data_IF_629630256504
#
_entry.id   IF_629630256504
#
_cell.length_a   1.000
_cell.length_b   1.000
_cell.length_c   1.000
_cell.angle_alpha   90.00
_cell.angle_beta   90.00
_cell.angle_gamma   90.00
#
_symmetry.space_group_name_H-M   'P 1'
#
loop_
_entity.id
_entity.type
_entity.pdbx_description
1 polymer ?
#
# COMPACT_ATOMS: atom_id res chain seq x y z
N UNK A 1 9.33 0.60 -12.61
CA UNK A 1 7.97 -0.29 -11.80
C UNK A 1 7.56 0.22 -10.77
N UNK A 2 8.05 0.62 -9.87
CA UNK A 2 7.79 1.63 -8.86
C UNK A 2 9.26 1.95 -7.90
N UNK A 3 8.75 3.01 -6.99
CA UNK A 3 9.91 3.71 -6.12
C UNK A 3 9.47 3.53 -4.73
N UNK A 4 10.11 2.85 -3.69
CA UNK A 4 9.68 2.62 -2.73
C UNK A 4 10.76 3.83 -1.01
N UNK A 5 10.40 4.16 -0.34
CA UNK A 5 11.13 4.68 1.15
C UNK A 5 11.11 2.94 1.62
N UNK A 6 12.18 2.29 1.95
CA UNK A 6 12.24 1.20 2.70
C UNK A 6 13.29 1.27 3.87
N UNK A 7 12.64 0.88 5.01
CA UNK A 7 13.60 0.95 6.36
C UNK A 7 13.43 -0.40 6.64
N UNK A 8 15.37 -0.49 6.56
CA UNK A 8 15.92 -1.66 6.61
C UNK A 8 16.16 -2.18 8.59
N UNK A 9 16.02 -1.40 9.15
CA UNK A 9 15.72 -1.62 10.45
C UNK A 9 14.15 -1.89 11.07
N UNK A 10 13.54 -1.96 10.41
CA UNK A 10 12.42 -2.35 10.12
C UNK A 10 11.42 -3.33 9.72
N UNK A 11 12.52 -3.40 8.38
CA UNK A 11 11.86 -4.03 7.36
C UNK A 11 10.23 -4.05 6.81
N UNK A 12 9.73 -2.23 6.54
CA UNK A 12 9.42 -2.03 6.30
C UNK A 12 8.99 -1.01 5.18
N UNK A 13 8.19 -1.10 4.21
CA UNK A 13 8.28 0.42 3.45
C UNK A 13 6.88 1.02 4.13
N UNK A 14 7.59 2.31 4.24
CA UNK A 14 6.55 3.46 4.67
C UNK A 14 5.66 3.89 3.25
N UNK A 15 6.36 3.97 2.28
CA UNK A 15 5.40 3.83 0.92
C UNK A 15 5.79 3.15 -0.29
N UNK A 16 5.12 3.14 -0.79
CA UNK A 16 5.67 2.47 -2.54
C UNK A 16 4.68 3.96 -3.14
N UNK A 17 5.54 4.28 -4.40
CA UNK A 17 5.04 5.25 -5.17
C UNK A 17 5.00 4.45 -6.83
N UNK A 18 3.73 4.75 -7.22
CA UNK A 18 3.88 4.02 -8.76
C UNK A 18 2.70 4.69 -9.63
N UNK A 19 3.06 4.53 -10.99
CA UNK A 19 1.84 5.11 -12.26
C UNK A 19 0.60 3.79 -12.52
N UNK A 20 -0.53 3.82 -12.30
CA UNK A 20 -1.48 2.93 -12.48
C UNK A 20 -2.12 3.56 -13.71
N UNK A 21 -1.97 2.73 -14.84
CA UNK A 21 -2.93 3.04 -16.39
C UNK A 21 -3.85 1.84 -16.40
N UNK A 22 -4.34 1.37 -17.32
CA UNK A 22 -5.27 0.38 -17.92
C UNK A 22 -4.15 -0.47 -18.39
N UNK A 23 -2.54 -0.05 -19.33
CA UNK A 23 -1.57 -0.84 -19.76
C UNK A 23 -1.53 -1.71 -19.00
N UNK A 24 -1.03 -1.16 -17.64
CA UNK A 24 -0.37 -2.28 -16.75
C UNK A 24 -1.29 -3.40 -15.88
N UNK A 25 -2.59 -3.30 -16.27
CA UNK A 25 -3.52 -4.47 -15.50
C UNK A 25 -4.02 -5.23 -16.83
N UNK A 26 -3.78 -6.83 -16.18
CA UNK A 26 -4.07 -7.74 -17.04
C UNK A 26 -4.51 -9.14 -16.18
N UNK A 27 -4.04 -10.09 -16.41
CA UNK A 27 -4.84 -11.25 -16.06
C UNK A 27 -3.42 -12.34 -15.08
N UNK A 28 -1.96 -12.16 -15.66
CA UNK A 28 -1.41 -12.56 -15.18
C UNK A 28 -1.51 -12.64 -13.56
N UNK A 29 -0.55 -14.03 -12.94
CA UNK A 29 -0.46 -14.01 -11.54
C UNK A 29 1.05 -14.66 -11.65
N UNK A 30 2.10 -14.36 -10.28
CA UNK A 30 3.15 -15.16 -10.09
C UNK A 30 3.08 -15.92 -8.86
N UNK A 31 3.08 -15.26 -7.66
CA UNK A 31 2.80 -16.06 -6.55
C UNK A 31 3.98 -16.86 -6.39
N UNK A 32 5.37 -16.21 -6.74
CA UNK A 32 6.89 -16.49 -6.91
C UNK A 32 7.18 -15.67 -5.99
N UNK A 33 6.80 -15.47 -4.90
CA UNK A 33 7.53 -14.97 -3.46
C UNK A 33 8.97 -14.77 -3.48
N UNK A 34 9.99 -13.40 -3.53
CA UNK A 34 11.28 -13.75 -3.48
C UNK A 34 12.07 -13.15 -3.18
N UNK A 35 13.15 -12.96 -2.69
CA UNK A 35 14.33 -11.79 -2.07
C UNK A 35 14.25 -10.48 -3.32
N UNK A 36 14.14 -9.29 -2.83
CA UNK A 36 14.23 -8.21 -3.16
C UNK A 36 16.05 -8.35 -3.99
N UNK A 37 16.44 -7.79 -5.21
CA UNK A 37 17.67 -8.80 -5.26
C UNK A 37 18.87 -7.23 -5.19
N UNK A 38 17.95 -6.21 -5.10
CA UNK A 38 18.69 -5.27 -4.72
C UNK A 38 19.38 -4.45 -3.35
N UNK A 39 18.42 -5.62 -2.65
CA UNK A 39 18.79 -5.73 -1.02
C UNK A 39 19.73 -7.00 -0.76
N UNK A 40 20.37 -6.53 0.89
CA UNK A 40 21.26 -7.63 1.05
C UNK A 40 19.76 -8.76 1.87
N UNK A 41 20.46 -10.00 2.01
CA UNK A 41 19.51 -10.90 2.77
C UNK A 41 18.98 -10.04 4.08
N UNK A 42 20.16 -10.14 5.11
CA UNK A 42 20.28 -9.28 6.28
C UNK A 42 18.83 -7.90 6.25
N UNK A 43 19.20 -7.22 5.22
CA UNK A 43 18.13 -5.95 4.87
C UNK A 43 16.50 -5.86 4.53
N UNK A 44 16.08 -7.49 4.40
CA UNK A 44 14.85 -7.97 4.46
C UNK A 44 14.31 -8.73 5.25
N UNK A 45 13.09 -9.09 5.29
CA UNK A 45 12.39 -10.28 6.15
C UNK A 45 12.06 -11.31 5.42
N UNK A 46 12.69 -12.90 5.95
CA UNK A 46 12.40 -13.92 4.61
C UNK A 46 10.94 -14.08 5.07
N UNK A 47 10.07 -13.82 3.90
CA UNK A 47 9.06 -14.28 3.87
C UNK A 47 8.72 -14.93 2.18
N UNK A 48 9.92 -15.13 1.84
CA UNK A 48 9.58 -15.54 0.06
C UNK A 48 9.69 -17.28 0.59
N UNK A 49 10.52 -17.84 1.31
CA UNK A 49 10.33 -19.38 1.60
C UNK A 49 9.20 -19.85 1.85
N UNK A 50 8.61 -18.93 2.65
CA UNK A 50 7.04 -19.13 3.44
C UNK A 50 6.51 -17.76 3.96
N UNK A 51 4.92 -18.25 4.40
CA UNK A 51 4.31 -16.55 4.84
C UNK A 51 5.15 -16.20 6.20
N UNK A 52 4.32 -14.82 6.58
CA UNK A 52 4.49 -14.96 8.18
C UNK A 52 4.16 -16.18 9.24
N UNK A 53 3.51 -17.01 8.90
CA UNK A 53 2.96 -18.27 9.66
C UNK A 53 2.58 -17.33 11.01
N UNK A 54 1.69 -16.35 11.24
CA UNK A 54 1.88 -15.79 12.78
C UNK A 54 0.49 -15.71 12.28
N UNK A 55 -0.12 -16.02 13.82
CA UNK A 55 -1.87 -15.98 13.79
C UNK A 55 -1.62 -14.70 14.37
N UNK A 56 -3.19 -13.60 14.45
CA UNK A 56 -3.65 -12.88 15.23
C UNK A 56 -3.49 -12.90 16.67
N UNK A 57 -2.47 -11.99 17.04
CA UNK A 57 -2.77 -12.05 18.38
C UNK A 57 -1.52 -13.27 19.12
N UNK A 58 -1.37 -14.13 18.31
CA UNK A 58 -0.22 -15.03 18.40
C UNK A 58 0.83 -14.37 18.88
N UNK A 59 1.92 -15.26 19.57
CA UNK A 59 2.99 -14.88 20.26
C UNK A 59 3.70 -16.18 19.34
N UNK A 60 4.86 -15.90 19.10
CA UNK A 60 6.34 -16.69 18.38
C UNK A 60 6.07 -18.14 18.67
N UNK A 61 5.90 -18.37 19.90
CA UNK A 61 5.90 -19.77 20.51
C UNK A 61 4.37 -20.58 20.47
N UNK A 62 3.35 -19.61 20.08
CA UNK A 62 2.17 -20.60 19.45
C UNK A 62 1.68 -20.89 18.33
N UNK A 63 2.04 -22.13 17.97
CA UNK A 63 1.96 -22.69 17.08
C UNK A 63 0.94 -22.07 15.88
N UNK A 64 1.46 -22.07 14.28
CA UNK A 64 0.52 -21.58 13.07
C UNK A 64 -0.90 -22.36 12.82
N UNK A 65 -1.93 -21.82 12.93
CA UNK A 65 -3.07 -22.40 12.38
C UNK A 65 -3.81 -21.75 11.15
N UNK A 66 -3.75 -22.32 9.94
CA UNK A 66 -4.31 -21.40 9.32
C UNK A 66 -6.32 -21.54 9.02
N UNK A 67 -6.72 -22.01 10.36
CA UNK A 67 -8.30 -22.09 10.22
C UNK A 67 -8.50 -20.77 11.23
N UNK A 68 -7.27 -20.12 11.98
CA UNK A 68 -7.56 -18.53 12.77
C UNK A 68 -7.22 -18.11 11.93
N UNK A 69 -7.39 -16.38 11.83
CA UNK A 69 -6.90 -15.18 11.61
C UNK A 69 -5.48 -15.25 11.35
N UNK A 70 -4.94 -14.56 10.62
CA UNK A 70 -3.41 -15.06 10.35
C UNK A 70 -2.74 -13.34 9.62
N UNK A 71 -1.74 -13.60 9.54
CA UNK A 71 -0.93 -12.20 8.61
C UNK A 71 -0.79 -12.54 8.33
N UNK A 72 -1.09 -12.12 6.00
CA UNK A 72 -0.59 -12.00 5.29
C UNK A 72 0.36 -11.82 5.05
N UNK A 73 1.03 -11.86 3.87
CA UNK A 73 1.78 -10.91 2.86
C UNK A 73 1.28 -10.23 2.63
N UNK A 74 0.51 -8.75 2.57
CA UNK A 74 -0.24 -8.28 2.29
C UNK A 74 1.15 -7.17 0.99
N UNK A 75 0.57 -6.77 0.50
CA UNK A 75 1.25 -6.17 -0.91
C UNK A 75 1.31 -4.62 -0.36
N UNK A 76 2.11 -4.01 -0.99
CA UNK A 76 2.35 -2.18 -1.26
C UNK A 76 1.47 -2.11 -2.73
N UNK A 77 2.38 -2.46 -3.20
CA UNK A 77 1.92 -2.50 -4.71
C UNK A 77 1.28 -3.86 -4.95
N UNK A 78 -0.17 -3.90 -5.22
CA UNK A 78 -0.80 -4.67 -5.59
C UNK A 78 -0.48 -5.78 -6.94
N UNK A 79 -0.25 -7.28 -7.05
CA UNK A 79 -0.08 -8.07 -8.56
C UNK A 79 -0.71 -7.59 -9.63
N UNK A 80 -2.77 -7.18 -9.17
CA UNK A 80 -3.38 -7.02 -10.08
C UNK A 80 -2.79 -5.31 -10.55
N UNK A 81 -2.26 -4.60 -10.28
CA UNK A 81 -1.92 -3.37 -10.54
C UNK A 81 -0.35 -3.79 -11.84
N UNK A 82 0.26 -4.68 -11.96
CA UNK A 82 1.01 -5.18 -12.35
C UNK A 82 1.01 -6.15 -13.42
N UNK A 83 -0.31 -7.11 -13.26
CA UNK A 83 -0.48 -8.27 -13.84
C UNK A 83 -0.83 -8.37 -15.20
N UNK A 84 -0.47 -7.02 -16.13
CA UNK A 84 0.17 -7.00 -17.65
C UNK A 84 0.90 -7.20 -18.48
N UNK A 85 2.13 -7.72 -17.05
CA UNK A 85 3.53 -8.03 -17.67
C UNK A 85 4.17 -8.70 -16.70
N UNK A 86 4.62 -10.06 -16.98
CA UNK A 86 5.23 -10.64 -16.25
C UNK A 86 6.74 -10.28 -15.87
N UNK A 87 7.27 -9.35 -16.55
CA UNK A 87 8.39 -8.39 -15.68
C UNK A 87 8.15 -7.98 -14.63
N UNK A 88 6.95 -7.00 -14.70
CA UNK A 88 6.33 -6.24 -13.62
C UNK A 88 5.95 -6.35 -12.73
N UNK A 89 4.75 -7.97 -12.84
CA UNK A 89 4.00 -8.35 -11.83
C UNK A 89 5.21 -9.29 -10.65
N UNK A 90 6.16 -9.50 -11.67
CA UNK A 90 7.09 -10.51 -10.69
C UNK A 90 8.00 -9.87 -9.39
N UNK A 91 8.18 -8.10 -9.78
CA UNK A 91 8.41 -7.51 -8.95
C UNK A 91 7.67 -7.30 -7.61
N UNK A 92 6.30 -7.32 -7.74
CA UNK A 92 5.37 -7.37 -6.81
C UNK A 92 5.54 -7.99 -5.94
N UNK A 93 6.15 -9.42 -6.28
CA UNK A 93 5.87 -10.25 -4.88
C UNK A 93 7.68 -10.82 -4.38
N UNK A 94 8.29 -9.43 -4.83
CA UNK A 94 9.38 -9.04 -3.65
C UNK A 94 9.06 -8.76 -2.41
N UNK A 95 9.40 -9.22 -1.48
CA UNK A 95 9.47 -9.49 0.21
C UNK A 95 9.51 -7.92 0.78
N UNK A 96 10.59 -7.06 0.09
CA UNK A 96 10.13 -5.70 0.40
C UNK A 96 9.08 -5.04 0.09
N UNK A 97 7.95 -5.17 -0.47
CA UNK A 97 6.58 -4.85 -0.78
C UNK A 97 5.88 -5.59 -0.15
N UNK A 98 6.18 -6.13 0.91
CA UNK A 98 5.48 -7.14 1.84
C UNK A 98 5.24 -6.61 3.27
N UNK A 99 3.85 -6.43 3.96
CA UNK A 99 3.90 -6.24 5.28
C UNK A 99 2.79 -6.81 5.72
N UNK A 100 2.90 -7.87 7.22
CA UNK A 100 1.99 -8.06 7.82
C UNK A 100 0.83 -7.45 7.63
N UNK A 101 -0.37 -8.54 7.19
CA UNK A 101 -1.73 -7.42 7.19
C UNK A 101 -2.53 -8.87 8.03
N UNK A 102 -3.87 -8.62 8.58
CA UNK A 102 -4.96 -9.21 8.69
C UNK A 102 -5.19 -9.82 7.58
N UNK A 103 -5.54 -11.16 7.31
CA UNK A 103 -5.83 -11.95 5.74
C UNK A 103 -7.45 -11.73 5.69
N UNK A 104 -8.38 -11.87 6.20
CA UNK A 104 -9.86 -12.01 5.93
C UNK A 104 -10.16 -11.00 5.95
N UNK A 105 -10.47 -9.93 6.85
CA UNK A 105 -11.39 -8.89 6.79
C UNK A 105 -10.14 -7.29 6.71
N UNK A 106 -8.96 -7.38 6.09
CA UNK A 106 -8.63 -6.55 6.08
C UNK A 106 -8.08 -6.64 4.83
N UNK A 107 -6.82 -7.39 4.48
CA UNK A 107 -5.72 -7.95 3.18
C UNK A 107 -6.79 -8.31 2.51
N UNK A 108 -7.33 -9.15 2.24
CA UNK A 108 -8.78 -9.89 1.21
C UNK A 108 -9.83 -9.29 1.53
N UNK A 109 -10.27 -8.51 2.38
CA UNK A 109 -11.76 -7.76 2.61
C UNK A 109 -11.78 -6.10 2.26
N UNK A 110 -11.65 -5.15 3.55
CA UNK A 110 -11.76 -3.74 2.94
C UNK A 110 -10.77 -3.11 2.00
N UNK A 111 -9.86 -4.01 2.23
CA UNK A 111 -8.18 -3.32 1.47
C UNK A 111 -8.00 -3.42 -0.01
N UNK A 112 -8.35 -4.73 -0.29
CA UNK A 112 -8.91 -5.23 -1.83
C UNK A 112 -9.99 -4.42 -2.22
N UNK A 113 -11.06 -3.88 -1.47
CA UNK A 113 -12.27 -3.38 -2.36
C UNK A 113 -11.49 -1.90 -2.74
N UNK A 114 -11.31 -1.21 -1.89
CA UNK A 114 -10.08 -0.05 -2.47
C UNK A 114 -9.18 -0.13 -3.69
N UNK A 115 -8.34 -1.03 -3.49
CA UNK A 115 -7.46 -1.33 -4.44
C UNK A 115 -8.29 -2.09 -6.07
N UNK A 116 -9.44 -2.66 -5.85
CA UNK A 116 -10.40 -2.79 -6.55
C UNK A 116 -11.31 -1.12 -7.17
N UNK A 117 -11.31 -0.76 -6.24
CA UNK A 117 -11.81 0.80 -7.24
C UNK A 117 -11.11 1.67 -7.55
N UNK A 118 -9.98 1.46 -7.18
CA UNK A 118 -8.73 2.41 -7.73
C UNK A 118 -8.24 1.76 -8.89
N UNK A 119 -8.44 0.54 -9.18
CA UNK A 119 -7.67 -0.46 -11.07
C UNK A 119 -9.55 -0.03 -11.38
N UNK A 120 -11.16 0.19 -10.82
CA UNK A 120 -11.77 1.05 -11.66
C UNK A 120 -11.59 2.35 -12.21
N UNK A 121 -11.25 2.93 -11.80
CA UNK A 121 -10.82 4.39 -11.95
C UNK A 121 -9.59 4.47 -13.34
N UNK A 122 -8.26 3.83 -13.15
CA UNK A 122 -7.53 3.91 -13.81
C UNK A 122 -7.38 2.82 -14.90
N UNK A 123 -9.13 1.78 -15.03
CA UNK A 123 -9.24 1.30 -16.28
C UNK A 123 -9.80 2.33 -16.88
N UNK A 124 -10.79 3.93 -17.20
CA UNK A 124 -11.41 4.42 -17.68
C UNK A 124 -10.35 5.93 -17.52
N UNK A 125 -9.72 5.80 -16.99
CA UNK A 125 -8.92 7.21 -17.16
C UNK A 125 -7.28 7.17 -17.71
N UNK A 126 -6.75 8.46 -17.81
CA UNK A 126 -5.21 8.26 -18.54
C UNK A 126 -4.62 7.51 -17.73
N UNK A 127 -3.96 8.03 -16.19
CA UNK A 127 -3.27 7.26 -15.25
C UNK A 127 -3.57 7.64 -13.84
N UNK A 128 -3.86 6.71 -13.07
CA UNK A 128 -3.55 7.11 -11.56
C UNK A 128 -2.38 6.98 -11.13
N UNK A 129 -1.95 8.30 -10.24
CA UNK A 129 -0.45 8.23 -9.62
C UNK A 129 -0.99 7.76 -8.55
N UNK A 130 -0.38 7.08 -7.44
CA UNK A 130 -0.49 5.87 -6.64
C UNK A 130 0.46 5.70 -5.61
N UNK A 131 0.77 6.55 -4.25
CA UNK A 131 1.12 6.49 -2.93
C UNK A 131 0.43 5.54 -1.91
N UNK A 132 0.94 4.45 -1.88
CA UNK A 132 0.79 3.39 -0.81
C UNK A 132 1.88 3.48 0.28
N UNK A 133 1.18 3.47 1.16
CA UNK A 133 2.40 2.96 2.75
C UNK A 133 1.63 1.93 3.88
N UNK A 134 2.63 1.58 4.56
CA UNK A 134 1.96 1.75 6.29
C UNK A 134 2.93 2.20 7.27
N UNK A 135 2.24 2.76 8.50
CA UNK A 135 2.80 3.28 8.84
C UNK A 135 2.59 2.22 10.54
N UNK A 136 3.78 2.66 11.25
CA UNK A 136 4.17 2.00 12.62
C UNK A 136 3.48 3.00 13.91
N UNK A 137 3.74 4.55 13.14
CA UNK A 137 3.49 4.97 14.77
C UNK A 137 2.84 6.58 13.77
N UNK A 138 2.14 7.36 14.03
CA UNK A 138 1.94 8.57 13.68
C UNK A 138 2.38 9.80 14.29
N UNK A 139 2.52 11.02 13.85
CA UNK A 139 3.15 11.97 14.38
C UNK A 139 2.50 12.25 15.75
N UNK A 140 3.24 12.18 16.71
CA UNK A 140 2.26 12.39 18.12
C UNK A 140 1.42 11.36 19.14
N UNK A 141 1.59 9.79 18.14
CA UNK A 141 1.05 8.83 18.54
C UNK A 141 1.75 7.80 19.21
N UNK A 142 2.20 7.47 20.11
CA UNK A 142 3.05 6.35 20.91
C UNK A 142 2.43 5.37 21.02
N UNK A 143 1.26 4.67 20.08
CA UNK A 143 0.68 3.50 20.06
C UNK A 143 1.60 2.36 20.03
N UNK A 144 1.70 1.30 20.93
CA UNK A 144 2.09 0.11 20.72
C UNK A 144 2.45 -0.62 19.78
N UNK A 145 3.56 -0.84 19.53
CA UNK A 145 3.79 -1.70 18.04
C UNK A 145 3.87 -2.87 18.36
N UNK A 146 3.02 -3.82 18.08
CA UNK A 146 3.02 -5.67 18.02
C UNK A 146 4.21 -5.36 17.08
N UNK A 147 5.49 -6.53 17.28
CA UNK A 147 6.26 -7.44 16.76
C UNK A 147 6.35 -8.90 16.87
N UNK A 148 6.40 -9.26 15.24
CA UNK A 148 6.16 -11.08 15.13
C UNK A 148 7.56 -11.69 14.65
N UNK A 149 7.58 -12.36 14.69
CA UNK A 149 9.06 -13.21 14.00
C UNK A 149 8.23 -14.65 12.95
N UNK A 150 8.50 -14.00 11.68
CA UNK A 150 7.91 -15.23 10.55
C UNK A 150 8.48 -16.20 10.94
N UNK A 151 7.81 -17.25 10.60
CA UNK A 151 7.72 -18.78 10.62
C UNK A 151 9.38 -18.94 9.83
N UNK A 152 9.85 -18.63 9.08
CA UNK A 152 11.02 -18.41 7.79
C UNK A 152 12.30 -17.30 8.55
N UNK A 153 12.08 -17.15 9.23
CA UNK A 153 13.00 -16.07 9.30
C UNK A 153 13.45 -15.79 11.16
N UNK A 154 14.45 -15.68 11.98
CA UNK A 154 14.85 -15.24 13.24
C UNK A 154 15.04 -13.87 13.09
N UNK A 155 14.61 -12.62 12.65
CA UNK A 155 14.27 -11.19 13.06
C UNK A 155 13.23 -11.50 12.84
N UNK A 156 12.41 -10.46 13.70
CA UNK A 156 11.27 -9.53 14.21
C UNK A 156 10.78 -8.62 13.04
N UNK A 157 9.55 -8.36 12.83
CA UNK A 157 9.56 -7.56 11.88
C UNK A 157 7.84 -6.52 12.85
N UNK A 158 7.90 -5.45 12.84
CA UNK A 158 6.64 -4.56 12.87
C UNK A 158 5.12 -5.32 12.35
N UNK A 159 3.96 -5.22 12.94
CA UNK A 159 2.98 -5.45 12.13
C UNK A 159 1.95 -3.40 12.38
N UNK A 160 1.99 -3.26 11.11
CA UNK A 160 1.52 -2.10 11.21
C UNK A 160 0.58 -1.31 11.63
N UNK A 161 0.19 -0.15 12.37
CA UNK A 161 -0.77 0.20 13.12
C UNK A 161 -2.10 0.59 11.96
N UNK A 162 -1.39 0.94 10.64
CA UNK A 162 -1.96 2.14 9.62
C UNK A 162 -1.43 1.88 8.39
N UNK A 163 -2.38 1.62 7.40
CA UNK A 163 -1.82 1.60 5.82
C UNK A 163 -2.74 3.07 5.54
N UNK A 164 -2.36 3.64 4.28
CA UNK A 164 -2.98 4.42 3.58
C UNK A 164 -3.09 4.19 1.78
N UNK A 165 -3.15 4.96 1.30
CA UNK A 165 -3.24 5.21 0.18
C UNK A 165 -3.61 7.06 -0.39
N UNK A 166 -2.85 7.24 -1.08
CA UNK A 166 -2.71 9.16 -1.76
C UNK A 166 -3.02 8.53 -3.23
N UNK A 167 -3.69 9.12 -3.70
CA UNK A 167 -4.24 9.22 -5.58
C UNK A 167 -4.09 10.59 -5.98
N UNK A 168 -3.63 10.08 -7.14
CA UNK A 168 -3.27 11.84 -7.39
C UNK A 168 -3.77 11.21 -9.23
N UNK A 169 -4.74 12.30 -10.03
CA UNK A 169 -5.05 12.61 -11.33
C UNK A 169 -4.70 13.87 -11.71
N UNK A 170 -4.13 14.13 -12.67
CA UNK A 170 -4.05 15.22 -13.62
C UNK A 170 -4.58 15.82 -14.92
N UNK A 171 -4.05 16.79 -15.41
CA UNK A 171 -4.94 16.94 -16.39
C UNK A 171 -3.77 17.92 -16.88
N UNK A 172 -3.29 17.64 -18.83
CA UNK A 172 -2.55 18.15 -19.24
C UNK A 172 -3.01 19.12 -20.66
N UNK A 173 -1.96 20.02 -21.12
CA UNK A 173 -2.73 20.81 -22.15
C UNK A 173 -2.22 20.31 -23.32
N UNK A 174 -1.89 20.97 -24.41
CA UNK A 174 -1.26 19.96 -25.59
C UNK A 174 0.09 20.27 -25.08
N UNK A 175 0.48 21.22 -24.43
CA UNK A 175 2.09 21.13 -24.25
C UNK A 175 2.87 19.99 -23.29
N UNK A 176 1.50 19.18 -22.87
CA UNK A 176 2.37 18.32 -21.86
C UNK A 176 2.34 19.13 -20.39
N UNK A 177 1.88 20.01 -20.07
CA UNK A 177 2.24 20.95 -18.76
C UNK A 177 0.33 20.64 -17.63
N UNK A 178 0.75 20.11 -17.19
CA UNK A 178 0.10 20.02 -16.07
C UNK A 178 -1.20 21.37 -15.63
N UNK A 179 -2.36 21.74 -15.80
CA UNK A 179 -3.23 22.18 -15.85
C UNK A 179 -4.03 22.16 -14.83
N UNK A 180 -4.89 21.11 -14.25
CA UNK A 180 -5.11 20.82 -12.98
C UNK A 180 -4.97 19.55 -12.30
N UNK A 181 -5.31 19.18 -11.22
CA UNK A 181 -5.00 18.11 -10.43
C UNK A 181 -6.35 17.84 -9.56
N UNK A 182 -6.34 16.84 -9.29
CA UNK A 182 -7.08 16.46 -7.98
C UNK A 182 -6.74 15.19 -7.06
N UNK A 183 -6.72 15.43 -5.89
CA UNK A 183 -6.27 14.09 -4.82
C UNK A 183 -7.65 13.80 -4.04
N UNK A 184 -7.23 12.37 -4.22
CA UNK A 184 -7.95 12.05 -2.47
C UNK A 184 -6.70 11.09 -2.02
N UNK A 185 -7.52 11.22 -0.29
CA UNK A 185 -6.38 9.94 0.55
C UNK A 185 -7.60 9.18 1.04
N UNK A 186 -7.04 7.90 1.68
CA UNK A 186 -7.29 6.76 2.20
C UNK A 186 -6.51 6.71 3.98
N UNK A 187 -7.10 6.58 4.84
CA UNK A 187 -6.45 6.23 5.79
C UNK A 187 -6.91 5.07 6.57
N UNK A 188 -6.06 4.17 7.14
CA UNK A 188 -6.96 2.63 7.87
C UNK A 188 -6.47 2.23 8.77
N UNK A 189 -6.86 2.64 9.99
CA UNK A 189 -6.43 1.69 10.99
C UNK A 189 -6.40 0.27 10.61
N UNK A 190 -4.89 -0.29 11.11
CA UNK A 190 -4.94 -2.09 10.56
C UNK A 190 -5.57 -3.07 11.43
N UNK A 191 -7.19 -3.38 11.35
CA UNK A 191 -7.48 -3.74 12.19
C UNK A 191 -8.75 -4.79 11.17
N UNK A 192 -9.93 -5.37 12.00
CA UNK A 192 -10.93 -6.44 11.15
C UNK A 192 -11.91 -5.33 10.96
N UNK A 193 -12.51 -5.45 9.44
CA UNK A 193 -13.70 -4.94 9.27
C UNK A 193 -14.43 -5.16 8.77
N UNK A 194 -15.79 -5.58 9.17
CA UNK A 194 -17.04 -6.23 8.80
C UNK A 194 -18.16 -5.47 8.25
N UNK A 195 -18.39 -5.78 6.94
CA UNK A 195 -19.89 -4.78 6.33
C UNK A 195 -19.41 -3.35 6.33
N UNK A 196 -18.39 -3.26 6.23
CA UNK A 196 -17.70 -1.55 6.19
C UNK A 196 -17.36 -0.76 4.59
N UNK A 197 -17.87 -0.49 3.80
CA UNK A 197 -16.99 0.82 2.70
C UNK A 197 -15.72 1.45 3.02
N UNK A 198 -14.97 1.24 1.91
CA UNK A 198 -13.53 1.45 1.58
C UNK A 198 -13.49 3.20 1.63
N UNK A 199 -15.04 3.89 1.07
CA UNK A 199 -15.11 5.01 0.93
C UNK A 199 -15.43 5.85 2.44
N UNK A 200 -15.90 5.48 3.19
CA UNK A 200 -15.96 5.83 4.66
C UNK A 200 -14.61 6.16 5.17
N UNK A 201 -13.49 5.99 4.80
CA UNK A 201 -12.11 6.49 5.00
C UNK A 201 -11.56 7.34 4.35
N UNK A 202 -12.00 7.56 3.35
CA UNK A 202 -11.87 8.81 2.50
C UNK A 202 -11.93 10.10 3.37
N UNK A 203 -10.26 10.26 3.18
CA UNK A 203 -9.29 11.77 3.78
C UNK A 203 -8.87 12.40 2.59
N UNK A 204 -8.23 13.96 3.18
CA UNK A 204 -7.60 14.56 2.54
C UNK A 204 -6.08 13.76 1.98
N UNK A 205 -5.91 14.63 0.55
CA UNK A 205 -3.98 13.78 0.84
C UNK A 205 -3.00 14.70 2.43
N UNK A 206 -3.71 16.28 2.10
CA UNK A 206 -3.07 17.31 2.97
C UNK A 206 -3.41 16.55 4.31
N UNK A 207 -4.34 15.53 4.99
CA UNK A 207 -4.37 15.27 6.14
C UNK A 207 -3.49 13.70 6.28
N UNK A 208 -3.74 13.25 5.29
CA UNK A 208 -2.10 12.20 5.26
C UNK A 208 -1.33 12.32 5.72
N UNK A 209 -0.75 13.83 4.70
CA UNK A 209 0.58 14.58 4.84
C UNK A 209 1.00 15.27 6.56
N UNK A 210 0.15 15.65 6.95
CA UNK A 210 -0.13 15.92 8.49
C UNK A 210 0.72 14.73 9.48
N UNK A 211 -0.57 13.49 9.30
CA UNK A 211 -0.40 12.20 10.07
C UNK A 211 1.42 11.88 9.67
N UNK A 212 1.91 11.64 8.62
CA UNK A 212 2.88 11.20 8.28
C UNK A 212 4.37 11.66 8.47
N UNK A 213 3.94 12.89 8.09
CA UNK A 213 5.34 14.24 7.50
C UNK A 213 6.05 13.83 6.33
N UNK A 214 5.20 13.38 5.55
CA UNK A 214 5.64 12.98 4.16
C UNK A 214 4.86 14.55 3.39
N UNK A 215 5.97 14.71 2.21
CA UNK A 215 5.29 15.37 1.07
C UNK A 215 4.89 14.56 0.21
N UNK A 216 3.73 14.53 -0.09
CA UNK A 216 3.36 13.44 -1.62
C UNK A 216 3.52 14.85 -3.08
N UNK A 217 3.39 14.20 -3.99
CA UNK A 217 2.99 14.66 -4.89
C UNK A 217 4.02 16.04 -5.30
N UNK A 218 5.06 16.49 -4.35
CA UNK A 218 5.84 17.46 -4.70
C UNK A 218 6.32 18.28 -6.06
N UNK A 219 6.46 17.37 -7.09
CA UNK A 219 6.63 17.94 -8.39
C UNK A 219 5.14 18.34 -9.06
N UNK A 220 4.24 18.65 -8.31
CA UNK A 220 3.40 19.80 -8.79
C UNK A 220 3.27 21.14 -8.67
N UNK A 221 2.96 21.77 -9.70
CA UNK A 221 2.70 22.88 -9.18
C UNK A 221 2.49 23.54 -8.19
N UNK A 222 2.90 24.58 -7.18
CA UNK A 222 2.63 24.39 -5.86
C UNK A 222 0.97 24.95 -5.43
N UNK A 223 0.78 26.06 -6.15
CA UNK A 223 -0.41 26.26 -6.09
C UNK A 223 -1.49 25.25 -6.92
N UNK A 224 -1.52 24.18 -7.53
CA UNK A 224 -2.05 23.27 -8.29
C UNK A 224 -2.33 22.30 -7.22
N UNK A 225 -1.03 21.74 -6.41
CA UNK A 225 -0.55 21.05 -5.45
C UNK A 225 -1.80 21.10 -4.00
N UNK A 226 -1.19 22.18 -3.89
CA UNK A 226 -2.19 23.10 -2.48
C UNK A 226 -3.65 22.84 -2.66
N UNK A 227 -3.87 23.07 -3.66
CA UNK A 227 -5.68 23.00 -3.93
C UNK A 227 -6.19 21.60 -4.37
N UNK A 228 -5.23 20.73 -5.02
CA UNK A 228 -5.84 19.25 -5.14
C UNK A 228 -6.08 18.56 -3.98
N UNK A 229 -5.00 18.75 -2.90
CA UNK A 229 -4.73 17.80 -1.50
C UNK A 229 -5.70 18.13 -0.69
N UNK A 230 -6.73 19.16 -0.59
CA UNK A 230 -7.77 19.47 0.07
C UNK A 230 -8.81 18.74 -0.09
N UNK A 231 -9.17 17.61 -1.28
CA UNK A 231 -10.08 17.11 -1.34
C UNK A 231 -10.27 15.51 -0.82
N UNK A 232 -11.05 15.31 -0.43
CA UNK A 232 -12.18 14.45 0.88
C UNK A 232 -12.79 13.56 0.38
N UNK A 233 -13.56 14.21 -0.87
CA UNK A 233 -14.46 13.30 -1.16
C UNK A 233 -14.23 12.22 -2.74
N UNK A 234 -14.32 11.13 -2.63
CA UNK A 234 -13.98 9.64 -2.79
C UNK A 234 -14.92 10.22 -4.66
N UNK A 235 -16.26 10.65 -4.43
CA UNK A 235 -16.93 11.24 -6.07
C UNK A 235 -16.23 11.69 -7.08
N UNK A 236 -16.05 13.27 -6.10
CA UNK A 236 -15.42 14.58 -6.80
C UNK A 236 -13.83 13.68 -7.64
N UNK A 237 -13.70 13.00 -6.70
CA UNK A 237 -12.14 12.64 -7.44
C UNK A 237 -12.34 11.63 -8.53
N UNK A 238 -13.61 10.00 -8.40
CA UNK A 238 -13.86 9.65 -9.67
C UNK A 238 -14.05 10.38 -10.36
N UNK A 239 -15.08 11.39 -10.60
CA UNK A 239 -15.17 12.22 -11.51
C UNK A 239 -14.49 13.18 -12.66
N UNK A 240 -13.27 13.34 -11.90
CA UNK A 240 -12.28 14.17 -12.24
C UNK A 240 -11.63 13.37 -13.35
#
# INVERSE_FOLDING_TARGET
NYTMYYDKSTYTAYWVAYPLAKGHMGNGRSDKWQRNPGLAESEQINVWSSSYGVNLGATTSDGYDSSKEFYARGHQIPNADRNGSDELVVQTYYATNSTPQIQNKFNGGIWQQLESGVRNIAATTDTVYVVTGAILQTAGNHEAITWITPKSDSKRCPVPNYYYKALLKVRRDASNKVTSAMTIGFWMEHREYSNDSYTNYATSVAEIERLTGFDFFANLPADIQAAAEQNSNWNTFASF
#
